data_IF_213167736947
#
_entry.id   IF_213167736947
#
_cell.length_a   1.000
_cell.length_b   1.000
_cell.length_c   1.000
_cell.angle_alpha   90.00
_cell.angle_beta   90.00
_cell.angle_gamma   90.00
#
_symmetry.space_group_name_H-M   'P 1'
#
loop_
_entity.id
_entity.type
_entity.pdbx_description
1 polymer ?
#
# COMPACT_ATOMS: atom_id res chain seq x y z
N UNK A 1 26.19 66.82 -67.70
CA UNK A 1 25.73 66.62 -66.46
C UNK A 1 24.97 65.25 -65.90
N UNK A 2 25.55 64.25 -65.40
CA UNK A 2 24.85 63.32 -64.99
C UNK A 2 24.82 63.14 -63.73
N UNK A 3 23.40 63.86 -62.94
CA UNK A 3 23.39 63.42 -61.69
C UNK A 3 23.33 62.15 -61.31
N UNK A 4 24.24 61.52 -60.38
CA UNK A 4 23.98 60.53 -59.67
C UNK A 4 23.19 60.57 -58.02
N UNK A 5 21.70 60.05 -57.82
CA UNK A 5 21.10 59.47 -56.89
C UNK A 5 21.69 58.32 -56.15
N UNK A 6 22.65 58.33 -55.30
CA UNK A 6 23.19 57.48 -53.65
C UNK A 6 21.47 57.21 -53.32
N UNK A 7 20.71 55.70 -53.27
CA UNK A 7 19.63 55.78 -52.17
C UNK A 7 20.67 54.76 -51.01
N UNK A 8 20.31 55.66 -50.18
CA UNK A 8 20.82 55.25 -48.73
C UNK A 8 20.09 54.17 -48.30
N UNK A 9 20.26 52.83 -48.50
CA UNK A 9 18.90 51.59 -47.54
C UNK A 9 19.42 51.82 -46.24
N UNK A 10 18.97 51.60 -45.16
CA UNK A 10 18.39 51.38 -43.97
C UNK A 10 18.29 49.93 -43.74
N UNK A 11 19.13 49.35 -43.08
CA UNK A 11 18.99 48.18 -42.31
C UNK A 11 18.17 47.96 -41.38
N UNK A 12 16.86 47.55 -41.27
CA UNK A 12 16.28 47.52 -40.28
C UNK A 12 16.69 46.15 -39.83
N UNK A 13 17.11 46.55 -38.40
CA UNK A 13 17.29 45.27 -37.39
C UNK A 13 16.11 44.61 -36.96
N UNK A 14 15.45 43.85 -37.75
CA UNK A 14 14.88 43.32 -36.92
C UNK A 14 14.95 42.09 -35.44
N UNK A 15 14.96 42.81 -34.25
CA UNK A 15 14.77 42.22 -33.13
C UNK A 15 13.94 41.15 -32.59
N UNK A 16 14.19 40.00 -32.97
CA UNK A 16 13.36 38.83 -32.62
C UNK A 16 13.84 38.88 -31.43
N UNK A 17 12.97 39.46 -30.15
CA UNK A 17 12.36 38.84 -28.67
C UNK A 17 12.43 37.32 -29.41
N UNK A 18 13.51 35.97 -28.67
CA UNK A 18 13.32 34.80 -28.73
C UNK A 18 12.37 35.48 -27.06
N UNK A 19 11.39 34.90 -26.98
CA UNK A 19 10.58 34.39 -26.00
C UNK A 19 11.01 33.04 -25.68
N UNK A 20 11.71 32.92 -24.72
CA UNK A 20 11.49 31.34 -24.08
C UNK A 20 10.63 31.29 -23.07
N UNK A 21 9.98 29.91 -23.56
CA UNK A 21 8.82 29.86 -22.93
C UNK A 21 9.24 29.29 -21.47
N UNK A 22 8.95 30.32 -20.49
CA UNK A 22 9.53 30.26 -18.83
C UNK A 22 8.55 28.88 -18.90
N UNK A 23 9.15 27.37 -19.05
CA UNK A 23 9.37 26.17 -18.37
C UNK A 23 8.44 26.03 -16.89
N UNK A 24 7.32 25.86 -16.72
CA UNK A 24 7.14 25.86 -15.10
C UNK A 24 8.52 24.79 -14.50
N UNK A 25 8.34 25.34 -13.20
CA UNK A 25 9.83 24.25 -12.58
C UNK A 25 8.92 22.99 -12.61
N UNK A 26 9.46 22.05 -13.19
CA UNK A 26 8.45 20.73 -13.15
C UNK A 26 8.69 20.55 -11.53
N UNK A 27 7.76 19.56 -10.75
CA UNK A 27 7.82 19.25 -9.98
C UNK A 27 7.69 17.57 -9.51
N UNK A 28 8.62 16.90 -8.81
CA UNK A 28 9.11 15.45 -9.13
C UNK A 28 8.35 14.81 -7.68
N UNK A 29 7.48 14.10 -7.58
CA UNK A 29 6.77 13.31 -6.71
C UNK A 29 6.99 11.60 -6.60
N UNK A 30 8.11 11.38 -5.54
CA UNK A 30 8.53 9.78 -5.86
C UNK A 30 7.55 9.28 -4.83
N UNK A 31 6.41 7.66 -5.40
CA UNK A 31 5.89 6.85 -4.63
C UNK A 31 6.57 5.88 -4.53
N UNK A 32 6.83 5.60 -3.15
CA UNK A 32 8.07 4.57 -2.57
C UNK A 32 7.05 3.48 -2.05
N UNK A 33 6.85 2.25 -2.50
CA UNK A 33 6.08 0.84 -1.95
C UNK A 33 6.95 0.28 -1.41
N UNK A 34 6.31 -0.79 -0.36
CA UNK A 34 7.57 -1.27 0.11
C UNK A 34 7.77 -2.47 -0.73
N UNK A 35 7.27 -2.84 -2.18
CA UNK A 35 7.67 -3.61 -3.40
C UNK A 35 7.55 -2.90 -4.28
N UNK A 36 8.21 -3.44 -5.62
CA UNK A 36 7.90 -2.34 -7.14
C UNK A 36 6.77 -3.54 -7.55
N UNK A 37 7.29 -4.49 -7.33
CA UNK A 37 6.21 -5.50 -8.01
C UNK A 37 4.72 -6.38 -7.67
N UNK A 38 3.99 -5.42 -6.64
CA UNK A 38 2.53 -5.19 -6.19
C UNK A 38 1.57 -3.95 -7.00
N UNK A 39 0.68 -4.80 -7.24
CA UNK A 39 -0.35 -4.18 -7.71
C UNK A 39 -1.12 -3.32 -6.72
N UNK A 40 -1.07 -3.31 -5.50
CA UNK A 40 -1.28 -2.65 -4.80
C UNK A 40 -0.74 -1.15 -4.65
N UNK A 41 0.58 -1.07 -4.56
CA UNK A 41 1.46 0.15 -4.72
C UNK A 41 1.46 0.65 -6.25
N UNK A 42 1.12 -0.03 -7.21
CA UNK A 42 1.29 0.33 -8.89
C UNK A 42 -0.07 1.66 -8.76
N UNK A 43 -1.29 0.86 -8.07
CA UNK A 43 -2.50 1.34 -8.03
C UNK A 43 -2.58 2.83 -7.32
N UNK A 44 -1.82 2.61 -5.96
CA UNK A 44 -1.11 4.14 -5.63
C UNK A 44 -0.34 4.87 -6.93
N UNK A 45 0.56 4.46 -7.16
CA UNK A 45 1.22 5.46 -8.49
C UNK A 45 -0.03 6.36 -8.95
N UNK A 46 -0.82 5.28 -10.00
CA UNK A 46 -1.36 5.84 -10.95
C UNK A 46 -2.74 6.65 -10.10
N UNK A 47 -2.94 6.54 -8.93
CA UNK A 47 -3.26 7.51 -8.07
C UNK A 47 -2.64 9.33 -8.31
N UNK A 48 -1.58 9.29 -7.94
CA UNK A 48 -0.26 10.12 -8.24
C UNK A 48 -0.62 10.48 -9.54
N UNK A 49 -0.18 9.83 -10.94
CA UNK A 49 -0.64 10.43 -12.18
C UNK A 49 -2.00 10.99 -12.20
N UNK A 50 -2.96 10.41 -11.67
CA UNK A 50 -4.01 10.47 -11.80
C UNK A 50 -4.23 12.18 -11.38
N UNK A 51 -3.79 12.75 -10.92
CA UNK A 51 -3.88 13.95 -10.07
C UNK A 51 -2.68 14.72 -10.68
N UNK A 52 -1.52 14.13 -11.28
CA UNK A 52 -0.67 14.78 -12.56
C UNK A 52 -1.29 15.17 -13.68
N UNK A 53 -2.36 14.80 -14.04
CA UNK A 53 -2.75 14.64 -15.51
C UNK A 53 -3.46 15.95 -15.61
N UNK A 54 -3.67 16.51 -14.46
CA UNK A 54 -4.35 17.92 -13.92
C UNK A 54 -3.52 18.77 -13.51
N UNK A 55 -2.31 18.80 -13.03
CA UNK A 55 -1.36 19.52 -13.02
C UNK A 55 0.37 19.39 -13.64
N UNK A 56 0.08 19.58 -15.28
CA UNK A 56 1.07 19.41 -16.01
C UNK A 56 2.60 19.41 -15.76
N UNK A 57 3.18 20.30 -14.67
CA UNK A 57 4.26 20.75 -14.32
C UNK A 57 4.59 19.78 -13.18
N UNK A 58 3.74 18.78 -12.73
CA UNK A 58 3.38 17.55 -11.69
C UNK A 58 4.28 16.13 -12.36
N UNK A 59 5.58 15.73 -11.89
CA UNK A 59 5.52 14.40 -12.45
C UNK A 59 6.11 13.63 -11.19
N UNK A 60 5.38 12.31 -11.46
CA UNK A 60 5.49 11.08 -10.72
C UNK A 60 6.46 10.40 -10.83
N UNK A 61 6.98 9.53 -9.80
CA UNK A 61 7.83 8.57 -10.29
C UNK A 61 7.58 7.43 -9.15
N UNK A 62 7.83 5.92 -9.49
CA UNK A 62 7.48 4.89 -8.71
C UNK A 62 8.34 3.76 -8.45
N UNK A 63 8.71 3.49 -7.11
CA UNK A 63 10.21 2.38 -7.10
C UNK A 63 9.50 1.89 -5.77
N UNK A 64 10.39 0.73 -5.30
CA UNK A 64 10.57 -0.24 -4.63
C UNK A 64 11.26 -1.31 -4.49
N UNK A 65 11.20 -2.02 -3.39
CA UNK A 65 12.25 -2.95 -3.73
C UNK A 65 11.44 -4.39 -4.62
N UNK A 66 12.36 -5.29 -5.57
CA UNK A 66 11.57 -6.16 -6.57
C UNK A 66 11.21 -6.95 -5.80
N UNK A 67 11.48 -8.47 -4.70
CA UNK A 67 11.15 -9.28 -4.70
C UNK A 67 10.12 -9.26 -3.68
N UNK A 68 10.48 -8.33 -2.34
CA UNK A 68 9.95 -8.66 -1.36
C UNK A 68 10.48 -7.92 -0.64
N UNK A 69 9.60 -7.38 0.89
CA UNK A 69 9.47 -6.42 1.65
C UNK A 69 10.81 -6.31 2.28
N UNK A 70 11.94 -5.77 1.78
CA UNK A 70 13.43 -5.35 2.00
C UNK A 70 13.71 -3.86 2.73
N UNK A 71 13.48 -4.09 3.89
CA UNK A 71 13.86 -2.32 4.45
C UNK A 71 15.25 -2.21 4.14
N UNK A 72 16.05 -3.04 3.65
CA UNK A 72 17.35 -1.93 3.33
C UNK A 72 17.52 -1.65 2.42
N UNK A 73 16.75 -2.57 0.90
CA UNK A 73 16.53 -1.61 -0.31
C UNK A 73 15.41 -0.43 -0.29
N UNK A 74 14.70 -0.31 0.48
CA UNK A 74 13.37 0.52 0.71
C UNK A 74 14.35 1.53 1.08
N UNK A 75 15.27 1.32 2.69
CA UNK A 75 15.58 2.87 2.57
C UNK A 75 16.56 2.96 1.52
N UNK A 76 17.25 2.35 1.14
CA UNK A 76 18.30 2.88 -0.02
C UNK A 76 17.75 3.72 -1.36
N UNK A 77 16.77 3.36 -1.60
CA UNK A 77 15.69 3.82 -2.60
C UNK A 77 15.52 5.33 -2.28
N UNK A 78 14.81 5.33 -1.05
CA UNK A 78 14.26 6.67 -0.51
C UNK A 78 15.84 7.76 -0.13
N UNK A 79 16.35 7.37 0.40
CA UNK A 79 18.00 8.34 0.20
C UNK A 79 18.71 8.51 -1.03
N UNK A 80 18.55 7.56 -2.17
CA UNK A 80 18.70 8.30 -3.52
C UNK A 80 18.09 8.80 -3.99
N UNK A 81 16.49 8.87 -3.80
CA UNK A 81 15.72 10.13 -4.31
C UNK A 81 15.41 11.13 -3.60
N UNK A 82 16.73 11.10 -2.36
CA UNK A 82 16.85 12.45 -1.47
C UNK A 82 17.99 13.03 -2.61
N UNK A 83 18.80 12.12 -2.48
CA UNK A 83 20.57 12.69 -3.20
C UNK A 83 20.12 13.27 -4.69
N UNK A 84 18.78 12.47 -5.31
CA UNK A 84 18.45 13.51 -7.07
C UNK A 84 17.73 14.74 -6.62
N UNK A 85 17.17 15.19 -5.29
CA UNK A 85 16.55 15.68 -5.42
C UNK A 85 15.33 16.27 -6.06
N UNK A 86 14.58 14.81 -5.41
CA UNK A 86 13.13 15.16 -5.48
C UNK A 86 12.20 15.95 -5.00
N UNK A 87 11.22 16.95 -5.22
CA UNK A 87 10.55 17.84 -4.72
C UNK A 87 9.50 17.02 -3.32
N UNK A 88 8.81 15.85 -3.43
CA UNK A 88 8.61 14.97 -2.71
C UNK A 88 8.82 14.04 -2.30
N UNK A 89 8.19 12.91 -1.42
CA UNK A 89 8.26 11.53 -0.90
C UNK A 89 7.04 11.14 -0.36
N UNK A 90 6.10 10.43 -1.28
CA UNK A 90 5.64 9.44 -0.07
C UNK A 90 6.11 7.81 -0.45
N UNK A 91 5.91 7.19 1.05
CA UNK A 91 6.26 6.20 1.26
C UNK A 91 5.35 5.18 2.19
N UNK A 92 5.38 4.35 1.78
CA UNK A 92 4.80 3.08 2.58
C UNK A 92 5.73 2.03 3.22
N UNK A 93 6.12 2.22 4.57
CA UNK A 93 7.17 2.06 5.47
C UNK A 93 6.73 0.50 5.58
N UNK A 94 8.14 -0.37 5.34
CA UNK A 94 8.48 -1.70 5.98
C UNK A 94 8.78 -1.57 7.39
N UNK A 95 9.59 -0.69 7.68
CA UNK A 95 10.51 -1.00 9.20
C UNK A 95 10.48 0.66 9.52
N UNK A 96 10.00 1.14 10.34
CA UNK A 96 9.84 2.42 11.20
C UNK A 96 10.58 3.21 11.02
N UNK A 97 11.61 2.11 12.53
CA UNK A 97 13.27 2.79 13.12
C UNK A 97 14.19 3.03 11.73
N UNK A 98 13.72 1.62 10.83
CA UNK A 98 15.13 1.30 10.13
C UNK A 98 15.55 2.72 8.55
N UNK A 99 14.04 3.08 8.65
CA UNK A 99 13.37 3.97 7.22
C UNK A 99 14.33 5.51 7.83
N UNK A 100 13.40 5.41 8.93
CA UNK A 100 14.02 6.81 9.69
C UNK A 100 15.34 6.92 9.78
N UNK A 101 15.95 6.31 10.74
CA UNK A 101 17.28 6.45 10.55
C UNK A 101 18.47 6.41 9.28
N UNK A 102 18.40 5.58 8.22
CA UNK A 102 18.92 5.40 7.35
C UNK A 102 18.17 6.24 6.21
N UNK A 103 17.28 7.05 5.84
CA UNK A 103 16.56 7.83 4.94
C UNK A 103 15.72 9.10 5.67
N UNK A 104 14.95 9.05 6.23
CA UNK A 104 13.71 9.92 6.43
C UNK A 104 14.89 11.44 7.34
N UNK A 105 15.44 11.00 8.14
CA UNK A 105 16.45 11.73 8.48
C UNK A 105 17.12 12.76 7.57
N UNK A 106 17.63 12.22 6.38
CA UNK A 106 18.41 13.22 5.73
C UNK A 106 17.27 13.45 4.65
N UNK A 107 16.58 12.99 4.16
CA UNK A 107 15.29 13.77 3.36
C UNK A 107 14.85 15.37 4.78
N UNK A 108 14.58 15.05 5.95
CA UNK A 108 14.60 16.43 6.41
C UNK A 108 15.68 17.20 6.68
N UNK A 109 16.64 17.08 6.56
CA UNK A 109 17.76 18.10 6.72
C UNK A 109 17.90 18.47 4.85
N UNK A 110 17.42 17.99 3.68
CA UNK A 110 17.39 18.28 2.77
C UNK A 110 16.15 19.21 2.18
N UNK A 111 14.96 19.20 3.32
CA UNK A 111 13.91 20.18 3.47
C UNK A 111 13.11 19.13 2.69
N UNK A 112 12.95 18.21 1.54
CA UNK A 112 12.26 17.42 1.30
C UNK A 112 11.18 17.16 1.82
N UNK A 113 9.93 17.23 2.02
CA UNK A 113 8.54 16.94 2.62
C UNK A 113 8.37 15.18 2.23
N UNK A 114 7.77 14.48 3.25
CA UNK A 114 7.82 13.31 2.96
C UNK A 114 5.64 13.20 3.93
N UNK A 115 4.90 12.25 2.85
CA UNK A 115 3.95 11.78 3.38
C UNK A 115 4.16 10.24 3.32
N UNK A 116 3.56 9.69 4.35
CA UNK A 116 3.42 8.15 4.48
C UNK A 116 2.01 7.80 3.92
N UNK A 117 2.19 6.68 3.57
CA UNK A 117 0.84 6.22 3.02
C UNK A 117 0.52 4.22 3.09
N UNK A 118 -0.19 3.44 3.27
CA UNK A 118 -0.91 2.65 4.12
C UNK A 118 -0.29 2.13 5.00
N UNK A 119 1.02 2.35 5.18
CA UNK A 119 1.94 2.23 6.15
C UNK A 119 2.86 2.99 6.83
N UNK A 120 2.24 4.04 8.03
CA UNK A 120 2.67 4.70 8.83
C UNK A 120 4.27 4.47 9.48
N UNK A 121 4.68 5.57 10.29
CA UNK A 121 5.43 4.91 10.90
C UNK A 121 5.10 5.10 12.50
N UNK A 122 5.88 4.77 13.45
CA UNK A 122 5.75 4.27 14.71
C UNK A 122 5.79 5.93 15.51
N UNK A 123 5.33 6.11 16.37
CA UNK A 123 6.52 6.71 17.14
C UNK A 123 7.56 6.83 17.92
N UNK A 124 8.56 7.27 18.21
CA UNK A 124 8.42 8.46 17.81
C UNK A 124 8.66 9.10 16.02
N UNK A 125 8.93 8.10 15.52
CA UNK A 125 9.58 8.76 14.08
C UNK A 125 8.52 9.14 13.52
N UNK A 126 7.21 9.02 13.82
CA UNK A 126 5.82 10.46 12.74
C UNK A 126 6.51 11.73 13.02
N UNK A 127 7.59 12.04 13.67
CA UNK A 127 7.97 13.52 13.46
C UNK A 127 8.61 14.07 12.02
N UNK A 128 9.03 12.56 11.24
CA UNK A 128 9.46 12.59 10.33
C UNK A 128 8.84 13.11 8.56
N UNK A 129 7.39 12.78 8.96
CA UNK A 129 6.51 13.04 7.99
C UNK A 129 5.72 14.07 8.29
N UNK A 130 4.88 14.50 7.16
CA UNK A 130 3.73 15.84 7.40
C UNK A 130 2.61 15.02 7.89
N UNK A 131 2.46 14.08 7.28
CA UNK A 131 0.80 13.17 7.23
C UNK A 131 0.91 11.12 6.95
N UNK A 132 -0.33 10.82 7.23
CA UNK A 132 -0.74 9.69 6.71
C UNK A 132 -1.78 9.36 6.12
N UNK A 133 -1.62 9.17 5.02
CA UNK A 133 -3.15 8.70 4.09
C UNK A 133 -3.23 7.71 3.90
N UNK A 134 -4.13 6.66 4.07
CA UNK A 134 -4.43 5.04 4.33
C UNK A 134 -6.16 4.42 5.42
N UNK A 135 -5.93 3.38 5.42
CA UNK A 135 -6.64 2.56 6.14
C UNK A 135 -6.46 2.97 7.84
N UNK A 136 -7.30 3.33 8.56
CA UNK A 136 -6.97 2.95 10.12
C UNK A 136 -6.99 1.25 10.22
N UNK A 137 -5.24 0.86 9.83
CA UNK A 137 -5.15 -0.20 10.17
C UNK A 137 -5.53 -1.73 11.59
N UNK A 138 -5.41 -0.75 12.63
CA UNK A 138 -6.24 -1.23 13.55
C UNK A 138 -7.63 -1.73 13.56
N UNK A 139 -8.22 -0.94 12.83
CA UNK A 139 -10.33 -1.32 12.57
C UNK A 139 -10.39 -1.73 11.45
N UNK A 140 -9.12 -2.21 10.70
CA UNK A 140 -9.26 -2.99 9.74
C UNK A 140 -8.81 -4.31 9.82
N UNK A 141 -8.05 -4.29 11.14
CA UNK A 141 -7.68 -5.52 11.58
C UNK A 141 -8.77 -6.12 12.13
N UNK A 142 -9.38 -5.13 12.79
CA UNK A 142 -10.92 -5.65 13.63
C UNK A 142 -11.51 -6.21 12.85
N UNK A 143 -12.22 -5.86 11.63
CA UNK A 143 -12.56 -6.20 10.84
C UNK A 143 -12.52 -7.54 10.20
N UNK A 144 -11.17 -7.89 9.63
CA UNK A 144 -10.72 -9.08 9.24
C UNK A 144 -11.37 -9.99 10.42
N UNK A 145 -10.73 -9.52 12.19
CA UNK A 145 -11.08 -10.42 12.94
C UNK A 145 -12.45 -10.76 13.49
N UNK A 146 -13.69 -9.51 13.25
CA UNK A 146 -15.23 -9.46 13.22
C UNK A 146 -15.65 -10.83 11.81
N UNK A 147 -15.32 -10.60 10.51
CA UNK A 147 -15.35 -11.28 9.51
C UNK A 147 -15.18 -13.50 9.97
N UNK A 148 -14.47 -13.22 10.91
CA UNK A 148 -13.65 -14.80 11.43
C UNK A 148 -14.89 -15.32 12.33
N UNK A 149 -15.94 -14.46 12.89
CA UNK A 149 -16.80 -15.04 14.15
C UNK A 149 -17.91 -16.00 13.47
N UNK A 150 -18.07 -15.29 12.21
CA UNK A 150 -19.42 -16.05 11.94
C UNK A 150 -19.13 -17.63 11.56
N UNK A 151 -18.02 -17.94 11.39
CA UNK A 151 -17.34 -19.29 11.10
C UNK A 151 -16.88 -20.12 12.31
N UNK A 152 -17.45 -19.59 13.52
CA UNK A 152 -16.67 -20.79 14.75
C UNK A 152 -17.50 -21.57 14.85
N UNK A 153 -16.88 -22.66 14.65
CA UNK A 153 -17.53 -23.80 15.06
C UNK A 153 -17.14 -24.96 16.49
N UNK A 154 -15.96 -24.54 16.74
CA UNK A 154 -15.65 -25.48 18.21
C UNK A 154 -15.41 -24.33 19.05
N UNK A 155 -14.88 -25.16 20.11
CA UNK A 155 -14.47 -23.92 21.22
C UNK A 155 -13.01 -24.70 22.07
N UNK A 156 -11.89 -23.82 22.14
CA UNK A 156 -11.87 -22.97 21.47
C UNK A 156 -11.92 -23.23 19.66
N UNK A 157 -11.76 -21.84 19.37
CA UNK A 157 -11.78 -22.39 17.93
C UNK A 157 -10.18 -22.23 17.05
N UNK A 158 -9.90 -22.46 16.71
CA UNK A 158 -8.20 -22.42 15.79
C UNK A 158 -8.15 -21.09 15.18
N UNK A 159 -7.11 -20.08 14.96
CA UNK A 159 -6.93 -19.34 13.67
C UNK A 159 -5.49 -19.53 13.29
N UNK A 160 -5.61 -19.04 12.22
CA UNK A 160 -3.70 -18.51 11.90
C UNK A 160 -3.87 -17.54 10.72
N UNK A 161 -3.04 -16.78 11.47
CA UNK A 161 -2.92 -15.30 10.88
C UNK A 161 -1.62 -14.90 10.03
N UNK A 162 -1.69 -14.82 8.78
CA UNK A 162 -0.76 -14.90 8.21
C UNK A 162 -0.10 -13.04 8.02
N UNK A 163 0.98 -12.49 7.84
CA UNK A 163 1.47 -11.49 7.80
C UNK A 163 2.88 -11.44 6.49
N UNK A 164 3.60 -10.43 6.84
CA UNK A 164 4.50 -9.80 5.83
C UNK A 164 5.53 -9.82 6.75
N UNK A 165 6.08 -8.67 6.98
CA UNK A 165 7.69 -8.73 7.98
C UNK A 165 7.46 -8.24 8.87
N UNK A 166 8.10 -8.96 9.91
CA UNK A 166 7.81 -8.77 11.63
C UNK A 166 8.02 -7.58 12.05
N UNK A 167 8.57 -6.32 11.28
CA UNK A 167 8.50 -5.19 12.50
C UNK A 167 7.32 -3.73 11.10
N UNK A 168 6.84 -4.42 10.11
CA UNK A 168 5.90 -3.67 9.49
C UNK A 168 4.85 -3.05 10.45
N UNK A 169 4.71 -1.99 10.40
CA UNK A 169 3.44 -1.03 11.29
C UNK A 169 2.27 -1.62 10.92
N UNK A 170 2.21 -1.26 9.82
CA UNK A 170 0.44 -1.60 9.81
C UNK A 170 0.19 -2.71 9.59
N UNK A 171 0.59 -3.76 9.15
CA UNK A 171 0.66 -4.97 9.20
C UNK A 171 0.69 -6.19 10.90
N UNK A 172 1.52 -5.42 11.99
CA UNK A 172 1.24 -5.91 13.24
C UNK A 172 0.10 -5.30 14.07
N UNK A 173 -0.17 -3.64 13.66
CA UNK A 173 -1.85 -3.24 13.62
C UNK A 173 -2.73 -3.86 13.53
N UNK A 174 -2.92 -4.55 12.34
CA UNK A 174 -3.78 -5.46 11.84
C UNK A 174 -3.96 -6.67 12.44
N UNK A 175 -2.84 -7.06 12.87
CA UNK A 175 -2.82 -8.45 13.80
C UNK A 175 -3.26 -8.27 15.29
N UNK A 176 -3.56 -6.92 15.89
CA UNK A 176 -3.45 -6.28 17.08
C UNK A 176 -4.71 -6.31 16.81
N UNK A 177 -5.47 -6.00 15.69
CA UNK A 177 -6.94 -5.99 15.48
C UNK A 177 -7.68 -7.19 15.31
N UNK A 178 -6.92 -8.17 14.48
CA UNK A 178 -7.68 -9.84 14.90
C UNK A 178 -7.97 -10.26 15.75
N UNK A 179 -6.55 -9.81 16.96
CA UNK A 179 -6.27 -10.43 18.67
C UNK A 179 -7.71 -9.31 19.17
N UNK A 180 -8.02 -8.33 19.28
CA UNK A 180 -8.65 -7.49 19.82
C UNK A 180 -10.25 -8.16 19.60
N UNK A 181 -10.56 -8.03 18.25
CA UNK A 181 -11.71 -8.17 18.01
C UNK A 181 -12.81 -9.55 18.35
N UNK A 182 -11.54 -10.73 18.22
CA UNK A 182 -11.35 -12.36 18.68
C UNK A 182 -11.75 -12.74 20.27
N UNK A 183 -10.70 -11.80 21.04
CA UNK A 183 -10.82 -11.69 22.31
C UNK A 183 -11.50 -10.53 23.17
N UNK A 184 -12.00 -9.89 22.69
CA UNK A 184 -12.90 -8.26 23.16
C UNK A 184 -12.28 -7.38 23.58
N UNK A 185 -11.12 -7.37 24.43
CA UNK A 185 -10.22 -6.73 24.52
C UNK A 185 -8.71 -6.84 24.48
N UNK A 186 -8.23 -7.94 24.17
CA UNK A 186 -6.68 -7.68 24.17
C UNK A 186 -6.02 -8.05 23.12
N UNK A 187 -5.17 -7.75 22.78
CA UNK A 187 -3.99 -7.53 21.69
C UNK A 187 -3.30 -8.54 21.70
N UNK A 188 -2.96 -9.36 22.60
CA UNK A 188 -1.89 -10.38 23.16
C UNK A 188 -2.20 -11.68 22.52
N UNK A 189 -1.57 -12.30 21.60
CA UNK A 189 -1.74 -13.68 21.34
C UNK A 189 -3.15 -14.75 21.89
N UNK A 190 -4.12 -15.14 21.08
CA UNK A 190 -4.71 -15.87 21.77
C UNK A 190 -4.38 -17.29 21.94
N UNK A 191 -4.78 -17.35 23.39
CA UNK A 191 -4.47 -18.76 24.38
C UNK A 191 -5.76 -19.64 24.62
N UNK A 192 -6.57 -19.37 23.94
CA UNK A 192 -7.88 -20.36 24.04
C UNK A 192 -8.86 -19.61 24.98
N UNK A 193 -8.48 -18.53 26.00
CA UNK A 193 -9.43 -18.39 27.13
C UNK A 193 -10.63 -17.20 26.94
N UNK A 194 -10.59 -16.95 25.76
CA UNK A 194 -12.10 -16.06 24.72
C UNK A 194 -12.85 -16.84 23.82
N UNK A 195 -12.19 -18.19 24.07
CA UNK A 195 -12.71 -19.28 22.73
C UNK A 195 -12.05 -18.93 21.18
N UNK A 196 -10.96 -18.72 21.49
CA UNK A 196 -10.11 -18.71 20.32
C UNK A 196 -8.86 -18.75 20.20
N UNK A 197 -8.05 -19.64 19.85
CA UNK A 197 -6.54 -19.82 19.84
C UNK A 197 -5.77 -19.43 18.54
N UNK A 198 -4.69 -18.82 18.46
CA UNK A 198 -3.85 -18.86 17.82
C UNK A 198 -3.21 -20.40 17.54
N UNK A 199 -2.78 -21.24 16.02
CA UNK A 199 -2.04 -22.21 15.73
C UNK A 199 -0.97 -21.67 16.43
N UNK A 200 -0.44 -22.95 17.18
CA UNK A 200 1.08 -22.82 17.31
C UNK A 200 2.36 -22.36 16.31
N UNK A 201 2.09 -22.42 14.92
CA UNK A 201 2.86 -21.86 14.53
C UNK A 201 2.57 -20.27 14.04
N UNK A 202 1.25 -20.03 13.93
CA UNK A 202 1.34 -18.62 13.79
C UNK A 202 1.57 -17.26 14.36
N UNK A 203 1.96 -16.38 14.35
CA UNK A 203 1.71 -16.08 12.95
C UNK A 203 2.82 -16.30 12.01
N UNK A 204 2.49 -16.81 10.83
CA UNK A 204 3.13 -16.95 10.04
C UNK A 204 3.78 -15.72 9.06
N UNK A 205 5.00 -15.45 9.07
CA UNK A 205 5.46 -14.40 8.13
C UNK A 205 6.08 -14.66 7.30
N UNK A 206 5.85 -13.98 5.68
CA UNK A 206 5.94 -14.27 4.34
C UNK A 206 7.49 -13.44 3.92
N UNK A 207 7.49 -12.02 4.51
CA UNK A 207 8.09 -11.06 3.75
C UNK A 207 7.75 -10.38 2.81
N UNK A 208 6.62 -10.97 2.40
CA UNK A 208 5.60 -10.41 1.29
C UNK A 208 6.50 -11.29 0.41
N UNK A 209 6.84 -12.07 0.35
CA UNK A 209 7.02 -13.97 -0.94
C UNK A 209 6.18 -14.48 -1.05
N UNK A 210 5.50 -13.73 -2.21
CA UNK A 210 3.84 -14.58 -3.08
C UNK A 210 3.93 -16.23 -2.78
N UNK A 211 5.59 -16.83 -3.35
CA UNK A 211 5.65 -18.45 -3.08
C UNK A 211 5.40 -18.73 -2.17
N UNK A 212 6.14 -18.22 -0.92
CA UNK A 212 6.13 -18.69 0.76
C UNK A 212 4.98 -18.30 0.98
N UNK A 213 4.34 -17.26 0.89
CA UNK A 213 2.80 -16.95 1.12
C UNK A 213 1.45 -18.56 0.78
N UNK A 214 1.93 -18.57 -0.54
CA UNK A 214 0.94 -19.85 -0.83
C UNK A 214 1.33 -20.97 -0.88
N UNK A 215 2.24 -21.31 -0.38
CA UNK A 215 2.83 -22.62 0.23
C UNK A 215 2.67 -22.56 2.09
N UNK A 216 3.00 -21.41 2.56
CA UNK A 216 1.98 -21.79 3.81
C UNK A 216 0.61 -21.93 3.84
N UNK A 217 -0.10 -21.31 3.19
CA UNK A 217 -1.93 -21.63 3.21
C UNK A 217 -2.02 -22.65 2.59
N UNK A 218 -1.44 -23.43 1.55
CA UNK A 218 -1.57 -24.69 1.27
C UNK A 218 -1.08 -25.69 1.80
N UNK A 219 -0.20 -25.80 3.19
CA UNK A 219 -0.13 -26.64 4.13
C UNK A 219 -0.65 -26.58 5.43
N UNK A 220 -1.47 -25.05 5.26
CA UNK A 220 -2.34 -25.06 6.67
C UNK A 220 -3.17 -25.74 5.96
N UNK A 221 -3.83 -25.87 4.71
CA UNK A 221 -5.03 -26.00 4.55
C UNK A 221 -5.42 -27.69 4.30
N UNK A 222 -4.43 -28.31 3.95
CA UNK A 222 -3.69 -29.81 4.20
C UNK A 222 -4.08 -30.66 5.20
N UNK A 223 -4.58 -29.86 6.43
CA UNK A 223 -4.89 -30.49 7.87
C UNK A 223 -6.27 -30.65 7.65
N UNK A 224 -6.68 -32.01 7.98
CA UNK A 224 -8.33 -32.47 7.78
C UNK A 224 -8.96 -31.25 8.86
N UNK A 225 -8.71 -30.92 9.47
CA UNK A 225 -9.34 -29.63 10.23
C UNK A 225 -8.42 -28.29 10.83
N UNK A 226 -7.95 -27.77 9.15
CA UNK A 226 -7.47 -26.23 9.41
C UNK A 226 -8.02 -25.59 10.30
N UNK A 227 -7.24 -24.41 10.96
CA UNK A 227 -7.63 -23.02 11.76
C UNK A 227 -8.03 -21.99 10.20
N UNK A 228 -9.13 -21.61 10.82
CA UNK A 228 -9.77 -20.38 10.25
C UNK A 228 -8.21 -19.82 9.28
N UNK A 229 -7.92 -19.68 8.41
CA UNK A 229 -7.22 -18.35 7.78
C UNK A 229 -7.19 -17.23 7.89
N UNK A 230 -6.66 -16.45 8.23
CA UNK A 230 -6.48 -14.71 8.33
C UNK A 230 -5.47 -14.19 7.44
N UNK A 231 -5.37 -13.22 6.41
CA UNK A 231 -4.18 -12.69 6.16
C UNK A 231 -4.32 -11.76 6.52
N UNK A 232 -3.24 -11.13 6.91
CA UNK A 232 -3.46 -9.52 7.03
C UNK A 232 -2.95 -8.76 5.85
N UNK A 233 -2.22 -9.16 4.77
CA UNK A 233 -2.35 -8.77 3.39
C UNK A 233 -2.02 -9.74 2.72
N UNK A 234 -2.94 -9.43 1.02
CA UNK A 234 -3.49 -10.26 0.12
C UNK A 234 -2.10 -11.22 -0.46
N UNK A 235 -1.15 -11.41 0.26
CA UNK A 235 0.07 -12.05 -0.38
C UNK A 235 -0.05 -13.33 -0.88
N UNK A 236 -0.45 -14.53 -0.46
CA UNK A 236 -1.03 -15.73 -0.95
C UNK A 236 -1.79 -15.28 -2.10
N UNK A 237 -2.93 -14.55 -2.35
CA UNK A 237 -3.66 -14.45 -3.54
C UNK A 237 -3.07 -13.49 -4.79
N UNK A 238 -2.11 -12.85 -4.28
CA UNK A 238 -1.51 -12.44 -5.15
C UNK A 238 -0.72 -13.46 -6.30
N UNK A 239 -0.62 -14.48 -5.79
CA UNK A 239 0.29 -15.69 -6.27
C UNK A 239 -0.25 -15.51 -7.83
N UNK A 240 0.59 -16.02 -8.77
CA UNK A 240 0.03 -15.61 -10.07
C UNK A 240 -0.65 -16.87 -10.49
N UNK A 241 -0.49 -17.93 -10.01
CA UNK A 241 -1.36 -19.31 -9.91
C UNK A 241 -2.12 -19.57 -8.58
N UNK A 242 -2.09 -18.68 -7.78
CA UNK A 242 -3.40 -19.02 -6.94
C UNK A 242 -4.59 -19.58 -7.29
N UNK A 243 -5.37 -19.14 -7.87
CA UNK A 243 -6.32 -20.23 -8.98
C UNK A 243 -6.13 -21.75 -8.65
N UNK A 244 -5.22 -21.97 -9.47
CA UNK A 244 -4.64 -23.35 -9.93
C UNK A 244 -4.92 -24.13 -8.70
N UNK A 245 -3.84 -23.56 -7.99
CA UNK A 245 -3.05 -23.89 -6.68
C UNK A 245 -4.38 -24.18 -5.33
N UNK A 246 -5.46 -23.70 -5.33
CA UNK A 246 -6.45 -23.39 -4.73
C UNK A 246 -7.88 -24.32 -5.11
N UNK A 247 -7.35 -25.19 -6.45
CA UNK A 247 -8.39 -25.87 -6.77
C UNK A 247 -8.77 -27.17 -5.99
N UNK A 248 -7.89 -27.93 -5.37
CA UNK A 248 -7.64 -29.08 -4.71
C UNK A 248 -8.12 -29.26 -3.87
N UNK A 249 -8.36 -27.55 -2.88
CA UNK A 249 -9.51 -27.29 -1.92
C UNK A 249 -10.68 -26.95 -2.19
N UNK A 250 -11.22 -26.51 -3.35
CA UNK A 250 -12.61 -25.57 -3.85
C UNK A 250 -13.73 -26.36 -3.22
N UNK A 251 -14.39 -27.55 -3.15
CA UNK A 251 -15.10 -28.40 -2.46
C UNK A 251 -15.61 -28.18 -1.05
N UNK A 252 -14.26 -27.53 -0.19
CA UNK A 252 -13.97 -27.57 1.12
C UNK A 252 -14.15 -26.02 1.53
N UNK A 253 -13.83 -25.32 0.66
CA UNK A 253 -13.92 -23.84 0.52
C UNK A 253 -15.02 -23.38 0.30
N UNK A 254 -16.24 -24.02 -0.71
CA UNK A 254 -16.79 -23.37 -0.92
C UNK A 254 -18.47 -24.67 0.12
N UNK A 255 -18.24 -25.11 0.53
CA UNK A 255 -18.75 -25.70 1.91
C UNK A 255 -19.06 -25.09 2.99
N UNK A 256 -17.62 -23.82 3.25
CA UNK A 256 -17.79 -23.17 4.14
C UNK A 256 -16.45 -24.13 4.97
N UNK A 257 -15.97 -25.49 5.24
CA UNK A 257 -15.01 -26.42 5.72
C UNK A 257 -13.75 -25.74 5.86
N UNK A 258 -13.34 -24.91 4.74
CA UNK A 258 -12.00 -24.35 4.91
C UNK A 258 -12.48 -22.90 4.82
N UNK A 259 -11.86 -21.97 5.49
CA UNK A 259 -12.35 -20.16 5.65
C UNK A 259 -10.98 -19.66 5.33
N UNK A 260 -10.78 -19.17 4.64
CA UNK A 260 -9.87 -18.10 3.59
C UNK A 260 -10.34 -16.50 3.91
N UNK A 261 -10.60 -15.54 5.04
CA UNK A 261 -10.11 -14.35 5.12
C UNK A 261 -9.14 -13.74 4.89
N UNK A 262 -9.12 -12.62 3.71
CA UNK A 262 -7.74 -12.02 3.00
C UNK A 262 -8.14 -10.57 3.05
N UNK A 263 -6.82 -9.53 3.62
CA UNK A 263 -6.93 -8.16 2.99
C UNK A 263 -7.38 -8.02 1.49
N UNK A 264 -7.47 -7.02 0.62
CA UNK A 264 -6.82 -6.61 -0.48
C UNK A 264 -8.39 -7.29 -0.85
N UNK A 265 -8.50 -6.83 -2.68
CA UNK A 265 -10.04 -6.98 -3.04
C UNK A 265 -8.99 -6.58 -4.94
N UNK A 266 -8.07 -7.27 -4.78
CA UNK A 266 -7.39 -7.00 -6.63
C UNK A 266 -8.23 -8.31 -7.34
N UNK A 267 -8.10 -7.82 -8.76
CA UNK A 267 -8.65 -8.37 -9.58
C UNK A 267 -8.18 -9.98 -9.49
N UNK A 268 -7.22 -10.52 -9.13
CA UNK A 268 -7.01 -12.19 -8.93
C UNK A 268 -7.73 -12.77 -7.70
N UNK A 269 -8.27 -11.59 -6.73
CA UNK A 269 -8.73 -12.16 -5.35
C UNK A 269 -10.17 -12.19 -5.63
N UNK A 270 -11.12 -11.39 -6.56
CA UNK A 270 -12.63 -10.70 -6.75
C UNK A 270 -12.31 -12.59 -7.76
N UNK A 271 -11.67 -12.87 -8.57
CA UNK A 271 -11.71 -14.13 -9.35
C UNK A 271 -11.34 -15.00 -8.61
N UNK A 272 -10.93 -15.41 -7.57
CA UNK A 272 -10.81 -16.43 -6.39
C UNK A 272 -11.93 -16.41 -5.47
N UNK A 273 -12.79 -14.96 -5.05
CA UNK A 273 -13.86 -15.35 -4.52
C UNK A 273 -15.16 -15.65 -5.38
N UNK A 274 -15.41 -15.12 -6.57
CA UNK A 274 -16.57 -15.41 -7.65
C UNK A 274 -16.31 -17.45 -8.11
N UNK A 275 -15.08 -17.78 -7.85
CA UNK A 275 -15.20 -18.80 -8.28
C UNK A 275 -14.62 -19.85 -6.75
N UNK A 276 -15.51 -19.40 -5.41
CA UNK A 276 -15.41 -20.04 -4.18
C UNK A 276 -13.80 -20.33 -4.10
N UNK A 277 -13.00 -19.78 -4.00
CA UNK A 277 -11.49 -20.02 -3.55
C UNK A 277 -11.11 -19.25 -2.54
N UNK A 278 -12.15 -18.46 -2.31
CA UNK A 278 -11.82 -17.56 -1.13
C UNK A 278 -12.83 -17.19 -0.25
N UNK A 279 -12.84 -17.14 1.10
CA UNK A 279 -14.32 -16.96 1.71
C UNK A 279 -14.59 -15.29 1.61
N UNK A 280 -13.93 -14.47 2.38
CA UNK A 280 -14.21 -12.80 2.67
C UNK A 280 -12.93 -12.28 2.34
N UNK A 281 -13.18 -10.97 1.69
CA UNK A 281 -11.59 -10.06 1.15
C UNK A 281 -12.24 -9.15 1.21
N UNK A 282 -11.57 -8.14 2.34
CA UNK A 282 -11.79 -6.90 2.86
C UNK A 282 -10.59 -5.74 2.18
N UNK A 283 -11.15 -4.76 1.17
CA UNK A 283 -10.42 -4.30 0.26
C UNK A 283 -10.52 -2.92 1.10
N UNK A 284 -9.14 -2.79 0.67
CA UNK A 284 -8.49 -0.65 0.84
C UNK A 284 -8.53 0.10 -0.80
N UNK A 285 -8.40 1.32 -0.81
CA UNK A 285 -8.14 2.47 -1.72
C UNK A 285 -7.08 2.78 -1.82
N UNK A 286 -5.71 1.99 -2.25
CA UNK A 286 -4.79 2.05 -2.67
C UNK A 286 -4.88 3.27 -4.01
N UNK A 287 -5.60 3.29 -4.79
CA UNK A 287 -5.69 4.50 -6.03
C UNK A 287 -5.61 6.13 -5.08
N UNK A 288 -6.46 6.13 -3.97
CA UNK A 288 -7.32 7.41 -3.50
C UNK A 288 -6.05 7.77 -2.47
N UNK A 289 -5.09 6.48 -1.31
CA UNK A 289 -4.11 6.93 -1.51
C UNK A 289 -3.09 7.87 -1.74
N UNK A 290 -2.64 7.48 -3.32
CA UNK A 290 -1.52 7.59 -4.01
C UNK A 290 -2.40 8.90 -4.48
N UNK A 291 -3.30 9.19 -5.06
CA UNK A 291 -3.85 10.88 -5.40
C UNK A 291 -3.76 11.58 -4.18
N UNK A 292 -4.45 11.20 -2.95
CA UNK A 292 -4.38 12.28 -2.30
C UNK A 292 -3.30 12.35 -1.57
N UNK A 293 -2.51 11.38 -1.14
CA UNK A 293 -0.50 11.62 -1.24
C UNK A 293 -0.46 12.67 -1.80
N UNK A 294 -0.34 13.02 -3.23
CA UNK A 294 0.13 13.92 -3.90
C UNK A 294 -0.47 14.78 -4.04
N UNK A 295 -1.63 14.84 -4.04
CA UNK A 295 -2.41 16.56 -3.93
C UNK A 295 -1.84 17.30 -2.19
N UNK A 296 -1.61 16.56 -1.58
CA UNK A 296 -1.35 16.63 -0.31
C UNK A 296 0.35 17.40 -0.41
N UNK A 297 0.94 16.34 -0.81
CA UNK A 297 2.25 17.14 -1.12
C UNK A 297 2.89 18.15 -1.98
N UNK A 298 2.02 18.08 -3.25
CA UNK A 298 2.31 18.91 -4.24
C UNK A 298 1.30 20.57 -3.79
N UNK A 299 0.71 20.50 -2.49
CA UNK A 299 0.07 22.15 -1.67
C UNK A 299 1.25 22.62 -1.08
N UNK A 300 1.98 21.71 -0.66
CA UNK A 300 3.22 22.18 0.68
C UNK A 300 4.16 22.58 -0.50
N UNK A 301 4.69 21.80 -1.61
CA UNK A 301 5.36 22.23 -2.48
C UNK A 301 5.14 23.55 -2.99
N UNK A 302 4.20 23.74 -3.82
CA UNK A 302 3.37 24.52 -4.10
C UNK A 302 3.35 26.06 -3.87
N UNK A 303 2.25 25.57 -2.38
CA UNK A 303 1.56 26.68 -1.91
C UNK A 303 2.31 26.72 -0.21
N UNK A 304 3.16 26.18 0.00
CA UNK A 304 3.32 26.23 1.37
C UNK A 304 2.81 25.58 2.37
N UNK A 305 1.55 25.05 2.30
CA UNK A 305 0.33 24.58 2.62
C UNK A 305 0.23 23.49 3.18
N UNK A 306 0.17 23.25 4.40
CA UNK A 306 0.90 22.35 5.63
C UNK A 306 -0.45 21.49 5.03
N UNK A 307 -0.58 19.93 5.23
CA UNK A 307 -1.69 19.17 5.81
C UNK A 307 -2.76 19.37 7.21
N UNK A 308 -3.91 19.77 6.99
CA UNK A 308 -4.57 19.92 8.17
C UNK A 308 -4.83 19.43 9.26
N UNK A 309 -4.67 17.98 8.71
CA UNK A 309 -4.83 16.50 9.73
C UNK A 309 -3.11 15.83 9.63
N UNK A 310 -3.08 15.22 10.65
CA UNK A 310 -1.75 14.22 10.55
C UNK A 310 -1.96 12.97 10.23
N UNK A 311 -3.61 12.14 9.97
CA UNK A 311 -3.91 11.22 9.12
C UNK A 311 -5.00 11.31 8.60
N UNK A 312 -5.15 10.96 7.01
CA UNK A 312 -6.48 10.87 6.50
C UNK A 312 -6.63 9.29 5.72
N UNK A 313 -7.40 9.25 7.05
CA UNK A 313 -8.27 7.56 6.83
C UNK A 313 -9.25 7.89 5.71
N UNK A 314 -9.10 6.50 5.03
CA UNK A 314 -10.02 6.07 4.18
C UNK A 314 -10.77 5.05 4.47
N UNK A 315 -11.52 4.81 3.93
CA UNK A 315 -12.55 3.62 4.24
C UNK A 315 -12.26 2.44 3.35
N UNK A 316 -12.92 1.25 3.66
CA UNK A 316 -12.37 -0.16 3.06
C UNK A 316 -13.86 -0.64 3.35
N UNK A 317 -13.75 -1.54 2.23
CA UNK A 317 -15.19 -2.32 1.74
C UNK A 317 -15.16 -3.99 1.83
N UNK A 318 -16.37 -4.88 1.82
CA UNK A 318 -16.73 -5.88 2.21
C UNK A 318 -16.81 -6.49 1.13
N UNK A 319 -16.43 -7.46 0.55
CA UNK A 319 -15.96 -8.30 -0.56
C UNK A 319 -16.32 -9.87 -0.60
N UNK A 320 -17.72 -10.96 -0.97
CA UNK A 320 -17.59 -12.37 -1.31
C UNK A 320 -18.29 -13.17 -2.30
N UNK A 321 -18.57 -14.27 -2.32
CA UNK A 321 -18.79 -14.62 -3.61
C UNK A 321 -20.41 -14.18 -3.86
N UNK A 322 -20.91 -13.40 -3.12
CA UNK A 322 -22.23 -13.02 -3.22
C UNK A 322 -21.90 -11.72 -4.57
N UNK A 323 -21.14 -11.00 -4.25
CA UNK A 323 -20.93 -9.35 -4.84
C UNK A 323 -19.71 -9.29 -4.95
N UNK A 324 -19.12 -10.55 -5.47
CA UNK A 324 -17.46 -10.37 -5.86
C UNK A 324 -18.21 -9.61 -7.57
N UNK A 325 -18.55 -9.82 -8.68
CA UNK A 325 -19.05 -9.18 -9.55
C UNK A 325 -18.82 -7.21 -9.61
N UNK A 326 -19.72 -6.81 -8.18
CA UNK A 326 -19.74 -5.79 -8.01
C UNK A 326 -19.10 -4.93 -7.04
N UNK A 327 -18.16 -5.55 -6.81
CA UNK A 327 -17.70 -5.14 -5.87
C UNK A 327 -15.78 -4.45 -5.95
N UNK A 328 -15.50 -3.47 -5.10
CA UNK A 328 -14.59 -2.51 -5.86
C UNK A 328 -13.73 -3.05 -5.84
N UNK A 329 -12.90 -3.05 -6.83
CA UNK A 329 -11.12 -3.49 -6.91
C UNK A 329 -10.62 -1.89 -6.36
N UNK A 330 -9.75 -2.10 -5.73
CA UNK A 330 -8.21 -1.63 -4.99
C UNK A 330 -8.50 -0.12 -6.34
N UNK A 331 -9.13 0.24 -6.74
CA UNK A 331 -8.82 1.89 -7.38
C UNK A 331 -10.24 2.18 -7.86
#
# INVERSE_FOLDING_TARGET
MKLNRRLALWPWCLMMLLFNPLTAAEVTIAVVGKTKNDSFYEQSYKGCQRFAREHPELNCIYDGADDYQDVRTQALIVRELVKQQVDGIMVSTTDSAYLTNRALKYAKQQNIPVITFDSDLLEPEQAYRLAYVGTNNFEFGKALGEAAKIYKTTEPQPICIQSGHQTTPNLNKRISGVRQALSGQSTERLSGASGWIEHARCPLYTMGRREDAITQLNNLLAYPNPPIFIAVAGFAQFHPNYIERMQPFHADIAKQEKIIISADTEKVQLAALKQQLSTINIGQNPFEMGRLGAELLYDVIKHGTKPKQEKYYLDFHYCNSKNSDTCTVNY
#
